data_IF_562946556024
#
_entry.id   IF_562946556024
#
_cell.length_a   1.000
_cell.length_b   1.000
_cell.length_c   1.000
_cell.angle_alpha   90.00
_cell.angle_beta   90.00
_cell.angle_gamma   90.00
#
_symmetry.space_group_name_H-M   'P 1'
#
loop_
_entity.id
_entity.type
_entity.pdbx_description
1 polymer ?
#
# COMPACT_ATOMS: atom_id res chain seq x y z
N UNK A 1 -23.94 -2.53 -59.77
CA UNK A 1 -23.04 -2.74 -58.49
C UNK A 1 -23.83 -2.06 -57.40
N UNK A 2 -24.66 -2.76 -56.87
CA UNK A 2 -25.35 -1.20 -55.83
C UNK A 2 -24.46 -0.49 -54.61
N UNK A 3 -25.21 0.42 -53.67
CA UNK A 3 -24.25 0.63 -52.64
C UNK A 3 -24.16 -0.23 -51.45
N UNK A 4 -24.84 -1.08 -51.78
CA UNK A 4 -24.65 -1.91 -50.06
C UNK A 4 -23.65 -3.21 -50.66
N UNK A 5 -23.47 -3.18 -51.56
CA UNK A 5 -22.07 -4.40 -51.40
C UNK A 5 -20.90 -3.66 -51.63
N UNK A 6 -20.38 -2.19 -51.93
CA UNK A 6 -18.88 -1.20 -51.25
C UNK A 6 -18.78 -1.25 -49.83
N UNK A 7 -19.85 -1.22 -48.74
CA UNK A 7 -19.63 -1.17 -47.34
C UNK A 7 -19.04 -2.56 -46.75
N UNK A 8 -19.16 -3.86 -47.62
CA UNK A 8 -18.44 -5.18 -47.34
C UNK A 8 -17.52 -5.52 -47.64
N UNK A 9 -16.49 -4.15 -48.40
CA UNK A 9 -15.23 -4.83 -48.94
C UNK A 9 -13.77 -3.95 -48.62
N UNK A 10 -14.23 -3.07 -47.23
CA UNK A 10 -13.22 -2.20 -46.87
C UNK A 10 -13.07 -2.68 -45.99
N UNK A 11 -13.33 -3.79 -44.68
CA UNK A 11 -13.24 -4.32 -43.85
C UNK A 11 -12.58 -5.41 -42.96
N UNK A 12 -11.66 -5.79 -43.97
CA UNK A 12 -10.95 -7.05 -43.89
C UNK A 12 -8.99 -6.70 -44.39
N UNK A 13 -8.67 -5.55 -44.14
CA UNK A 13 -7.15 -5.25 -44.54
C UNK A 13 -7.23 -4.26 -43.58
N UNK A 14 -6.85 -4.43 -42.03
CA UNK A 14 -6.18 -3.82 -40.70
C UNK A 14 -6.22 -4.84 -39.78
N UNK A 15 -5.25 -6.20 -40.12
CA UNK A 15 -4.90 -6.78 -38.79
C UNK A 15 -3.92 -7.24 -39.33
N UNK A 16 -2.63 -6.91 -39.75
CA UNK A 16 -1.30 -7.64 -39.88
C UNK A 16 -0.50 -6.15 -40.14
N UNK A 17 0.53 -5.69 -38.66
CA UNK A 17 1.38 -5.04 -38.48
C UNK A 17 0.75 -4.42 -37.05
N UNK A 18 1.67 -5.02 -36.10
CA UNK A 18 3.16 -5.36 -36.01
C UNK A 18 3.37 -5.81 -34.70
N UNK A 19 4.16 -6.81 -35.29
CA UNK A 19 5.29 -8.07 -33.83
C UNK A 19 6.20 -7.10 -33.84
N UNK A 20 7.26 -6.35 -32.80
CA UNK A 20 8.44 -5.88 -32.69
C UNK A 20 8.39 -5.07 -32.00
N UNK A 21 8.08 -4.87 -30.22
CA UNK A 21 8.57 -4.24 -29.29
C UNK A 21 9.54 -4.84 -29.16
N UNK A 22 10.51 -4.25 -29.36
CA UNK A 22 12.02 -4.17 -29.03
C UNK A 22 12.30 -4.23 -27.47
N UNK A 23 12.94 -5.84 -26.67
CA UNK A 23 13.01 -5.48 -25.48
C UNK A 23 13.95 -5.17 -25.58
N UNK A 24 14.16 -3.85 -24.76
CA UNK A 24 15.39 -3.11 -24.75
C UNK A 24 15.63 -3.82 -22.98
N UNK A 25 16.45 -4.67 -23.53
CA UNK A 25 17.13 -5.55 -22.04
C UNK A 25 18.09 -3.96 -20.96
N UNK A 26 16.84 -3.63 -20.62
CA UNK A 26 17.85 -2.82 -19.09
C UNK A 26 18.24 -3.88 -18.41
N UNK A 27 19.62 -3.76 -18.21
CA UNK A 27 20.25 -4.16 -17.28
C UNK A 27 19.29 -4.03 -15.96
N UNK A 28 18.88 -4.85 -15.54
CA UNK A 28 18.16 -4.65 -14.01
C UNK A 28 18.73 -5.26 -13.12
N UNK A 29 19.56 -3.79 -12.48
CA UNK A 29 20.39 -3.66 -11.48
C UNK A 29 19.72 -4.79 -10.59
N UNK A 30 20.03 -6.18 -10.13
CA UNK A 30 19.40 -6.50 -8.67
C UNK A 30 19.37 -5.00 -7.57
N UNK A 31 18.80 -5.10 -7.14
CA UNK A 31 18.68 -4.66 -6.01
C UNK A 31 19.64 -4.98 -4.69
N UNK A 32 20.96 -4.62 -5.17
CA UNK A 32 21.86 -4.41 -4.07
C UNK A 32 21.44 -4.68 -2.59
N UNK A 33 21.32 -5.61 -2.11
CA UNK A 33 21.17 -5.41 -0.41
C UNK A 33 21.57 -4.74 0.01
N UNK A 34 20.93 -3.39 0.81
CA UNK A 34 21.45 -2.38 1.62
C UNK A 34 20.86 -3.12 2.58
N UNK A 35 21.47 -3.33 3.35
CA UNK A 35 21.37 -3.50 4.84
C UNK A 35 20.73 -2.23 5.04
N UNK A 36 20.00 -1.15 5.24
CA UNK A 36 19.35 0.10 5.76
C UNK A 36 20.50 -0.14 7.48
N UNK A 37 21.27 0.78 7.35
CA UNK A 37 21.98 0.94 8.42
C UNK A 37 20.50 1.42 9.62
N UNK A 38 20.46 0.84 10.79
CA UNK A 38 19.55 1.20 11.60
C UNK A 38 19.64 2.18 12.74
N UNK A 39 19.17 3.12 12.93
CA UNK A 39 19.84 4.00 14.10
C UNK A 39 18.88 3.74 14.96
N UNK A 40 19.80 3.54 16.05
CA UNK A 40 19.32 3.12 17.72
C UNK A 40 18.88 4.84 18.58
N UNK A 41 17.70 4.74 19.46
CA UNK A 41 17.57 6.11 19.74
C UNK A 41 17.49 5.66 21.09
N UNK A 42 18.12 5.89 22.82
CA UNK A 42 17.44 5.21 23.90
C UNK A 42 16.52 6.29 24.12
N UNK A 43 15.36 5.75 25.00
CA UNK A 43 14.31 6.62 25.18
C UNK A 43 14.83 8.00 26.51
N UNK A 44 15.55 7.50 27.00
CA UNK A 44 15.87 8.08 28.44
C UNK A 44 16.47 9.36 27.84
N UNK A 45 17.43 9.51 26.88
CA UNK A 45 17.60 10.63 25.32
C UNK A 45 16.75 11.73 25.16
N UNK A 46 15.12 10.98 25.08
CA UNK A 46 14.08 11.77 24.31
C UNK A 46 13.65 12.87 25.53
N UNK A 47 12.70 13.70 24.62
CA UNK A 47 12.17 14.84 25.28
C UNK A 47 10.55 14.43 26.13
N UNK A 48 10.77 14.56 27.05
CA UNK A 48 9.46 14.15 27.77
C UNK A 48 8.49 14.80 28.76
N UNK A 49 7.43 14.62 28.84
CA UNK A 49 6.46 15.67 29.48
C UNK A 49 5.54 15.10 30.73
N UNK A 50 5.16 15.29 31.70
CA UNK A 50 4.16 15.19 32.52
C UNK A 50 4.90 14.07 34.11
N UNK A 51 4.07 12.97 34.21
CA UNK A 51 4.38 11.91 35.17
C UNK A 51 5.55 11.21 34.69
N UNK A 52 6.23 11.11 33.10
CA UNK A 52 7.27 10.75 32.65
C UNK A 52 8.36 10.54 32.82
N UNK A 53 9.14 9.54 33.66
CA UNK A 53 10.32 9.39 34.39
C UNK A 53 11.57 8.55 33.84
N UNK A 54 12.90 8.71 34.11
CA UNK A 54 13.99 8.07 33.91
C UNK A 54 14.01 7.14 35.37
N UNK A 55 14.06 6.16 35.31
CA UNK A 55 14.03 5.10 35.99
C UNK A 55 15.50 3.91 35.49
N UNK A 56 16.37 3.57 36.73
CA UNK A 56 17.70 3.02 36.49
C UNK A 56 16.69 1.57 36.08
N UNK A 57 17.51 0.89 35.38
CA UNK A 57 17.19 -0.37 34.94
C UNK A 57 18.51 -1.26 34.14
N UNK A 58 19.02 -2.10 35.04
CA UNK A 58 20.25 -2.94 34.67
C UNK A 58 19.84 -3.97 33.52
N UNK A 59 18.86 -4.09 32.77
CA UNK A 59 18.54 -4.80 31.46
C UNK A 59 18.20 -3.94 30.57
N UNK A 60 18.21 -2.89 30.52
CA UNK A 60 17.58 -1.92 29.34
C UNK A 60 19.26 -1.91 29.00
N UNK A 61 19.16 -1.25 27.60
CA UNK A 61 20.05 -1.04 26.71
C UNK A 61 21.35 0.06 27.00
N UNK A 62 20.56 1.41 27.63
CA UNK A 62 21.09 2.06 28.45
C UNK A 62 21.85 2.16 29.87
N UNK A 63 21.08 1.30 30.33
CA UNK A 63 20.92 1.02 31.90
C UNK A 63 19.91 2.07 32.26
N UNK A 64 18.89 2.52 31.66
CA UNK A 64 17.82 3.48 32.40
C UNK A 64 17.01 3.07 31.27
N UNK A 65 15.71 3.45 31.42
CA UNK A 65 14.50 3.36 30.76
C UNK A 65 13.46 5.02 30.79
N UNK A 66 12.68 5.31 30.13
CA UNK A 66 11.22 6.14 30.62
C UNK A 66 10.02 5.57 30.92
N UNK A 67 9.43 5.60 32.13
CA UNK A 67 8.53 4.96 32.68
C UNK A 67 7.13 5.69 32.25
N UNK A 68 6.38 5.56 31.76
CA UNK A 68 5.11 6.42 31.37
C UNK A 68 3.90 5.66 32.18
N UNK A 69 3.47 6.36 33.16
CA UNK A 69 2.18 5.95 34.09
C UNK A 69 1.04 6.68 34.11
N UNK A 70 0.73 7.91 34.24
CA UNK A 70 -0.83 8.35 34.60
C UNK A 70 -0.94 9.29 33.25
N UNK A 71 -0.16 10.00 32.60
CA UNK A 71 -0.26 11.24 31.91
C UNK A 71 1.34 11.11 31.19
N UNK A 72 1.03 12.34 30.53
CA UNK A 72 2.03 12.84 29.39
C UNK A 72 2.74 12.49 27.97
N UNK A 73 3.79 12.49 27.67
CA UNK A 73 4.57 12.50 26.28
C UNK A 73 5.79 11.94 26.52
N UNK A 74 6.52 11.37 24.96
CA UNK A 74 8.01 10.79 24.75
C UNK A 74 8.19 11.45 23.39
N UNK A 75 9.03 12.04 23.17
CA UNK A 75 9.04 13.07 21.85
C UNK A 75 10.45 12.31 21.57
N UNK A 76 10.73 11.77 20.47
CA UNK A 76 11.92 11.05 19.85
C UNK A 76 12.09 11.81 18.76
N UNK A 77 13.23 12.77 18.82
CA UNK A 77 13.52 13.17 17.32
C UNK A 77 14.85 11.94 16.38
N UNK A 78 14.04 11.72 14.93
CA UNK A 78 14.83 10.35 14.60
C UNK A 78 15.34 11.26 12.98
N UNK A 79 16.46 10.86 12.47
CA UNK A 79 16.53 11.31 11.11
C UNK A 79 16.69 10.26 10.32
N UNK A 80 16.13 10.45 9.06
CA UNK A 80 15.64 9.46 7.99
C UNK A 80 16.56 10.33 6.76
N UNK A 81 17.23 8.94 5.99
CA UNK A 81 18.50 9.58 5.03
C UNK A 81 17.50 9.84 3.37
N UNK A 82 16.49 9.77 3.54
CA UNK A 82 15.44 9.81 2.31
C UNK A 82 14.20 9.60 2.60
N UNK A 83 13.33 10.64 2.06
CA UNK A 83 11.54 10.15 2.10
C UNK A 83 11.44 8.98 1.96
N UNK A 84 10.56 8.15 2.32
CA UNK A 84 10.27 6.64 2.13
C UNK A 84 9.20 6.10 3.78
N UNK A 85 9.25 4.87 3.56
CA UNK A 85 9.18 3.90 4.64
C UNK A 85 9.60 3.55 5.44
N UNK A 86 9.24 3.79 6.59
CA UNK A 86 9.88 3.37 7.69
C UNK A 86 9.69 2.46 8.82
N UNK A 87 10.21 0.79 9.52
CA UNK A 87 10.05 0.42 10.47
C UNK A 87 10.50 1.00 12.20
N UNK A 88 9.26 1.10 12.78
CA UNK A 88 9.74 2.05 14.02
C UNK A 88 9.63 0.47 15.18
N UNK A 89 11.15 0.41 15.36
CA UNK A 89 10.94 -0.93 15.77
C UNK A 89 11.36 -0.07 17.94
N UNK A 90 10.66 -1.04 18.36
CA UNK A 90 10.64 -0.48 19.97
C UNK A 90 10.70 -1.75 20.91
N UNK A 91 11.64 -1.56 21.80
CA UNK A 91 11.89 -2.52 22.87
C UNK A 91 11.31 -1.75 24.42
N UNK A 92 9.71 -1.99 24.43
CA UNK A 92 9.50 -1.87 25.74
C UNK A 92 8.48 -2.66 25.56
N UNK A 93 8.07 -2.80 28.00
CA UNK A 93 7.16 -3.73 28.54
C UNK A 93 5.66 -2.84 29.07
N UNK A 94 4.62 -3.73 29.07
CA UNK A 94 3.69 -3.11 29.89
C UNK A 94 3.96 -3.71 30.78
N UNK A 95 3.51 -3.02 31.87
CA UNK A 95 3.21 -3.50 33.27
C UNK A 95 2.16 -4.19 33.67
N UNK A 96 2.21 -4.96 34.33
CA UNK A 96 1.27 -5.88 34.63
C UNK A 96 -0.26 -6.01 33.60
N UNK A 97 0.39 -6.46 32.77
CA UNK A 97 -0.76 -7.03 31.43
C UNK A 97 0.14 -5.81 30.48
N UNK A 98 -0.63 -6.30 28.87
CA UNK A 98 0.01 -5.46 27.89
C UNK A 98 -0.39 -4.49 27.77
N UNK A 99 -0.42 -3.55 27.07
CA UNK A 99 -0.40 -1.99 27.26
C UNK A 99 -0.52 -1.67 25.76
N UNK A 100 -1.47 -0.23 25.58
CA UNK A 100 -1.28 0.49 24.44
C UNK A 100 -0.79 1.99 24.66
N UNK A 101 -0.38 2.68 23.82
CA UNK A 101 -0.08 3.85 23.47
C UNK A 101 -0.69 4.66 22.43
N UNK A 102 -0.73 6.19 22.57
CA UNK A 102 -0.80 6.56 20.68
C UNK A 102 0.14 6.92 20.15
N UNK A 103 0.67 7.08 18.77
CA UNK A 103 1.69 6.84 18.22
C UNK A 103 0.94 8.01 16.95
N UNK A 104 2.62 9.18 17.21
CA UNK A 104 2.40 10.19 16.27
C UNK A 104 3.52 10.18 15.56
N UNK A 105 3.59 11.06 14.45
CA UNK A 105 4.66 11.11 13.23
C UNK A 105 4.38 12.52 12.66
N UNK A 106 5.98 13.45 13.27
CA UNK A 106 5.70 14.72 13.02
C UNK A 106 4.01 15.36 13.14
N UNK A 107 3.88 15.24 14.44
CA UNK A 107 2.59 15.56 14.94
C UNK A 107 0.99 15.20 14.34
N UNK A 108 0.81 13.99 13.35
CA UNK A 108 -0.23 13.52 12.70
C UNK A 108 -0.06 12.29 13.71
N UNK A 109 -1.31 12.04 13.96
CA UNK A 109 -1.70 10.59 14.49
C UNK A 109 -1.54 9.17 13.61
N UNK A 110 -0.42 8.48 14.06
CA UNK A 110 -0.01 7.37 13.22
C UNK A 110 -0.81 6.23 13.79
N UNK A 111 -1.83 6.16 14.53
CA UNK A 111 -2.63 5.35 15.22
C UNK A 111 -1.93 4.81 16.85
N UNK A 112 -2.37 3.53 17.40
CA UNK A 112 -2.36 2.86 18.47
C UNK A 112 -1.00 1.96 18.59
N UNK A 113 -0.27 1.52 19.09
CA UNK A 113 1.02 0.94 19.10
C UNK A 113 0.24 -0.08 20.20
N UNK A 114 0.59 -1.40 20.03
CA UNK A 114 0.31 -2.13 21.26
C UNK A 114 1.82 -2.57 21.53
N UNK A 115 1.93 -2.83 22.98
CA UNK A 115 2.73 -3.24 24.47
C UNK A 115 2.82 -4.28 24.83
N UNK A 116 3.30 -5.48 24.49
CA UNK A 116 3.12 -6.62 25.30
C UNK A 116 3.35 -6.40 26.41
N UNK A 117 2.94 -7.04 27.59
CA UNK A 117 3.57 -7.36 29.22
C UNK A 117 4.57 -8.01 28.98
N UNK A 118 5.84 -7.95 29.68
CA UNK A 118 6.93 -8.38 29.63
C UNK A 118 7.59 -7.80 31.51
N UNK A 119 8.43 -8.76 31.91
CA UNK A 119 9.43 -8.85 33.01
C UNK A 119 10.81 -8.18 32.99
N UNK A 120 10.92 -7.40 32.45
CA UNK A 120 12.22 -6.52 31.82
C UNK A 120 13.32 -6.67 30.66
N UNK A 121 12.85 -8.03 29.70
CA UNK A 121 13.84 -8.10 29.05
C UNK A 121 13.68 -7.65 27.41
N UNK A 122 12.83 -6.55 27.62
CA UNK A 122 12.46 -5.29 26.15
C UNK A 122 12.60 -5.54 25.35
N UNK A 123 11.79 -7.12 24.79
CA UNK A 123 11.95 -7.75 23.61
C UNK A 123 11.54 -6.54 22.31
N UNK A 124 12.34 -6.58 21.33
CA UNK A 124 12.32 -5.49 20.44
C UNK A 124 11.16 -5.92 19.45
N UNK A 125 9.84 -5.24 19.34
CA UNK A 125 9.26 -5.69 18.19
C UNK A 125 8.85 -4.19 16.99
N UNK A 126 8.06 -4.59 15.85
CA UNK A 126 7.75 -3.41 14.85
C UNK A 126 6.54 -2.74 15.70
N UNK A 127 6.63 -2.15 16.27
CA UNK A 127 5.48 -0.91 16.37
C UNK A 127 4.78 0.01 15.43
N UNK A 128 5.32 -0.04 14.23
CA UNK A 128 4.79 0.42 13.12
C UNK A 128 5.44 0.82 12.28
N UNK A 129 4.93 0.56 10.71
CA UNK A 129 5.60 1.03 9.53
C UNK A 129 4.93 2.61 9.26
N UNK A 130 5.54 3.52 9.04
CA UNK A 130 5.35 4.72 9.42
C UNK A 130 5.84 5.60 8.09
N UNK A 131 5.28 6.65 7.56
CA UNK A 131 6.20 7.20 6.34
C UNK A 131 7.04 8.90 7.40
N UNK A 132 8.33 8.43 6.51
CA UNK A 132 9.28 9.44 6.99
C UNK A 132 9.96 10.63 5.79
N UNK A 133 10.05 12.10 6.40
CA UNK A 133 10.59 12.55 5.11
C UNK A 133 12.04 12.93 5.54
N UNK A 134 12.87 12.76 4.01
CA UNK A 134 14.55 12.57 4.62
C UNK A 134 14.52 14.00 5.48
N UNK A 135 15.31 13.86 6.07
CA UNK A 135 16.21 14.75 7.47
C UNK A 135 15.62 14.10 8.60
N UNK A 136 15.14 15.58 9.02
CA UNK A 136 14.65 15.60 10.59
C UNK A 136 13.04 15.00 10.84
N UNK A 137 12.49 14.62 11.36
CA UNK A 137 11.72 13.76 11.72
C UNK A 137 11.12 13.78 13.13
N UNK A 138 10.13 13.68 13.77
CA UNK A 138 9.55 13.40 15.23
C UNK A 138 8.74 11.99 15.24
N UNK A 139 9.13 11.40 16.44
CA UNK A 139 8.22 10.10 16.72
C UNK A 139 7.73 10.26 18.30
N UNK A 140 6.47 10.64 18.38
CA UNK A 140 5.78 11.16 20.02
C UNK A 140 4.97 9.92 19.92
N UNK A 141 5.32 9.32 21.11
CA UNK A 141 4.51 8.14 22.07
C UNK A 141 3.54 9.44 23.02
N UNK A 142 2.21 9.16 23.04
CA UNK A 142 1.72 9.73 23.96
C UNK A 142 0.62 8.81 24.89
N UNK A 143 0.32 9.22 26.17
CA UNK A 143 -0.26 8.37 27.44
C UNK A 143 -1.56 7.92 26.44
N UNK A 144 -1.93 6.71 26.56
CA UNK A 144 -3.29 6.15 26.37
C UNK A 144 -3.68 5.22 27.84
N UNK A 145 -3.05 4.15 28.00
CA UNK A 145 -3.22 3.38 29.07
C UNK A 145 -2.06 3.24 30.26
N UNK A 146 -0.75 4.00 29.20
CA UNK A 146 0.17 4.24 30.69
C UNK A 146 0.46 2.90 30.75
N UNK A 147 1.33 3.17 31.86
CA UNK A 147 1.99 1.84 32.55
C UNK A 147 2.94 1.34 31.54
N UNK A 148 3.80 1.81 31.09
CA UNK A 148 4.73 1.09 29.81
C UNK A 148 6.62 1.85 30.00
N UNK A 149 7.09 0.57 30.50
CA UNK A 149 8.82 1.21 30.58
C UNK A 149 9.03 0.69 28.56
N UNK A 150 9.85 1.75 28.32
CA UNK A 150 10.54 2.18 27.23
C UNK A 150 12.08 2.14 27.14
N UNK A 151 12.55 1.34 26.37
CA UNK A 151 13.96 1.17 27.29
C UNK A 151 14.77 1.91 25.56
N UNK A 152 14.54 1.28 23.95
CA UNK A 152 14.97 2.12 23.27
C UNK A 152 13.80 2.31 21.91
N UNK A 153 14.15 2.99 20.80
CA UNK A 153 13.43 2.85 19.32
C UNK A 153 14.66 2.90 18.33
N UNK A 154 14.42 1.84 17.34
CA UNK A 154 15.27 1.62 16.63
C UNK A 154 14.14 2.09 15.06
N UNK A 155 14.88 3.09 14.42
CA UNK A 155 14.32 3.18 12.80
C UNK A 155 15.19 2.44 11.64
N UNK A 156 14.44 1.52 10.98
CA UNK A 156 14.76 1.11 9.86
C UNK A 156 14.16 0.97 8.75
N UNK A 157 14.33 1.77 7.48
CA UNK A 157 14.49 1.76 5.99
C UNK A 157 13.55 0.64 6.21
N UNK A 158 12.01 0.68 5.82
CA UNK A 158 11.17 -0.50 5.25
C UNK A 158 12.12 -1.45 4.80
N UNK A 159 12.04 -2.46 3.87
CA UNK A 159 12.58 -3.46 3.28
C UNK A 159 11.27 -4.19 2.84
N UNK A 160 10.90 -4.00 1.46
CA UNK A 160 9.34 -4.52 0.99
C UNK A 160 10.29 -6.09 0.36
N UNK A 161 9.53 -7.02 0.48
CA UNK A 161 9.83 -8.26 -0.10
C UNK A 161 9.58 -8.23 -1.60
N UNK A 162 10.08 -8.37 -2.43
CA UNK A 162 9.84 -8.66 -3.87
C UNK A 162 8.40 -9.53 -3.97
N UNK A 163 7.02 -9.11 -4.44
CA UNK A 163 6.30 -9.54 -4.62
C UNK A 163 6.23 -10.49 -6.26
N UNK A 164 5.28 -11.34 -6.52
CA UNK A 164 5.67 -11.98 -7.90
C UNK A 164 4.02 -12.11 -8.15
N UNK A 165 3.14 -11.87 -8.98
CA UNK A 165 2.13 -12.48 -9.78
C UNK A 165 2.62 -13.61 -9.67
N UNK A 166 1.51 -14.92 -9.89
CA UNK A 166 1.21 -16.25 -10.48
C UNK A 166 0.51 -16.23 -11.79
N UNK A 167 0.74 -16.48 -12.60
CA UNK A 167 0.01 -16.45 -14.04
C UNK A 167 -0.61 -18.16 -14.23
N UNK A 168 -0.71 -18.70 -12.76
CA UNK A 168 -1.11 -19.99 -13.13
C UNK A 168 -3.13 -19.92 -12.52
N UNK A 169 -3.88 -20.00 -14.00
CA UNK A 169 -5.21 -19.70 -13.69
C UNK A 169 -5.54 -21.44 -12.92
N UNK A 170 -6.82 -21.02 -12.27
CA UNK A 170 -7.54 -22.25 -11.23
C UNK A 170 -8.16 -22.95 -12.52
N UNK A 171 -8.71 -22.31 -13.37
CA UNK A 171 -9.47 -23.35 -14.46
C UNK A 171 -8.17 -23.95 -15.80
N UNK A 172 -8.60 -25.45 -16.03
CA UNK A 172 -7.27 -25.58 -16.61
C UNK A 172 -8.00 -25.58 -18.02
N UNK A 173 -9.10 -25.65 -18.14
CA UNK A 173 -9.19 -25.15 -19.74
C UNK A 173 -9.54 -23.86 -20.11
N UNK A 174 -9.42 -22.66 -19.02
CA UNK A 174 -8.81 -21.05 -19.22
C UNK A 174 -8.70 -20.93 -21.02
N UNK A 175 -9.29 -20.15 -21.91
CA UNK A 175 -8.88 -19.68 -23.05
C UNK A 175 -7.47 -19.44 -23.49
N UNK A 176 -7.33 -19.33 -24.56
CA UNK A 176 -5.54 -18.81 -24.95
C UNK A 176 -5.90 -16.92 -24.10
N UNK A 177 -6.93 -16.06 -24.42
CA UNK A 177 -7.13 -14.31 -24.13
C UNK A 177 -7.17 -14.60 -22.46
N UNK A 178 -7.52 -15.57 -22.10
CA UNK A 178 -7.93 -15.54 -20.67
C UNK A 178 -6.23 -15.70 -19.55
N UNK A 179 -5.91 -16.44 -20.56
CA UNK A 179 -4.11 -16.65 -20.21
C UNK A 179 -3.33 -15.75 -20.50
N UNK A 180 -3.11 -14.94 -21.85
CA UNK A 180 -2.76 -13.74 -22.12
C UNK A 180 -2.81 -13.04 -21.16
N UNK A 181 -4.49 -12.31 -20.63
CA UNK A 181 -4.24 -11.33 -19.83
C UNK A 181 -3.86 -11.82 -18.22
N UNK A 182 -3.96 -13.00 -17.87
CA UNK A 182 -3.54 -13.46 -16.75
C UNK A 182 -1.63 -13.32 -16.60
N UNK A 183 -1.38 -13.71 -17.85
CA UNK A 183 0.26 -13.25 -18.07
C UNK A 183 0.67 -11.73 -18.04
N UNK A 184 0.16 -11.51 -18.41
CA UNK A 184 0.27 -9.78 -18.18
C UNK A 184 0.22 -9.28 -17.09
N UNK A 185 -1.02 -9.18 -16.41
CA UNK A 185 -0.92 -8.96 -15.17
C UNK A 185 0.10 -9.54 -13.62
N UNK A 186 0.17 -10.89 -14.32
CA UNK A 186 1.27 -11.41 -13.54
C UNK A 186 2.58 -10.68 -13.55
N UNK A 187 2.99 -10.18 -15.25
CA UNK A 187 3.91 -9.77 -15.26
C UNK A 187 4.57 -8.45 -14.30
N UNK A 188 2.89 -7.40 -14.50
CA UNK A 188 3.09 -6.10 -14.06
C UNK A 188 2.66 -6.13 -12.45
N UNK A 189 2.21 -7.16 -11.56
CA UNK A 189 1.93 -6.91 -10.44
C UNK A 189 3.61 -7.11 -9.56
N UNK A 190 3.18 -5.98 -8.40
CA UNK A 190 4.21 -5.61 -8.01
C UNK A 190 4.83 -4.37 -8.20
N UNK A 191 5.41 -3.86 -9.29
CA UNK A 191 6.03 -3.03 -10.34
C UNK A 191 5.30 -2.14 -10.59
N UNK A 192 3.86 -1.95 -11.02
CA UNK A 192 2.78 -0.94 -11.33
C UNK A 192 1.42 -1.39 -10.93
N UNK A 193 0.43 -0.38 -10.90
CA UNK A 193 -1.00 -0.01 -10.77
C UNK A 193 -1.75 0.09 -12.58
N UNK A 194 -2.50 -0.88 -12.22
CA UNK A 194 -2.91 -0.49 -13.43
C UNK A 194 -4.27 0.29 -13.12
N UNK A 195 -4.70 1.33 -13.57
CA UNK A 195 -5.84 1.94 -13.86
C UNK A 195 -7.14 1.50 -14.04
N UNK A 196 -7.96 1.84 -13.59
CA UNK A 196 -9.58 0.99 -13.22
C UNK A 196 -10.53 2.18 -13.26
N UNK A 197 -11.64 1.86 -13.91
CA UNK A 197 -12.84 3.11 -13.48
C UNK A 197 -14.16 2.01 -14.03
N UNK A 198 -15.03 2.29 -12.77
CA UNK A 198 -16.28 1.35 -13.18
C UNK A 198 -17.21 2.45 -13.81
N UNK A 199 -18.05 1.67 -14.64
CA UNK A 199 -18.98 2.45 -15.55
C UNK A 199 -20.42 2.29 -14.67
N UNK A 200 -21.31 3.44 -14.84
CA UNK A 200 -22.36 4.14 -13.95
C UNK A 200 -23.58 2.76 -14.38
N UNK A 201 -24.38 2.12 -13.60
CA UNK A 201 -25.54 1.18 -13.68
C UNK A 201 -26.60 1.51 -14.22
N UNK A 202 -27.40 0.71 -15.00
CA UNK A 202 -28.57 1.13 -15.52
C UNK A 202 -29.47 1.94 -15.21
N UNK A 203 -29.99 2.84 -15.85
CA UNK A 203 -30.59 4.14 -15.22
C UNK A 203 -30.17 5.17 -14.39
N UNK A 204 -28.96 5.22 -14.61
CA UNK A 204 -27.60 6.06 -13.84
C UNK A 204 -28.05 7.40 -14.55
N UNK A 205 -27.63 8.38 -13.37
CA UNK A 205 -27.74 10.07 -13.67
C UNK A 205 -27.30 10.71 -15.02
N UNK A 206 -26.70 9.81 -15.40
CA UNK A 206 -26.02 10.55 -17.04
C UNK A 206 -25.68 9.24 -17.73
N UNK A 207 -24.98 9.52 -18.86
CA UNK A 207 -24.59 8.50 -19.79
C UNK A 207 -23.61 7.42 -19.21
N UNK A 208 -23.19 6.64 -20.34
CA UNK A 208 -22.07 5.40 -19.83
C UNK A 208 -20.44 5.44 -19.78
N UNK A 209 -20.57 6.82 -20.65
CA UNK A 209 -19.23 7.01 -20.87
C UNK A 209 -18.65 7.93 -20.28
N UNK A 210 -19.71 8.70 -19.24
CA UNK A 210 -19.52 9.93 -18.36
C UNK A 210 -18.48 10.49 -17.88
N UNK A 211 -18.24 9.17 -16.80
CA UNK A 211 -17.25 8.70 -15.79
C UNK A 211 -15.47 9.01 -16.70
N UNK A 212 -15.39 7.98 -17.96
CA UNK A 212 -14.43 7.96 -18.24
C UNK A 212 -13.93 9.25 -19.36
N UNK A 213 -14.48 9.72 -20.13
CA UNK A 213 -14.48 11.30 -20.51
C UNK A 213 -14.57 12.47 -20.12
N UNK A 214 -14.74 12.60 -18.42
CA UNK A 214 -13.95 13.05 -17.34
C UNK A 214 -13.12 12.80 -16.68
N UNK A 215 -12.17 11.65 -17.11
CA UNK A 215 -10.84 11.27 -16.23
C UNK A 215 -10.31 11.55 -17.62
N UNK A 216 -10.05 10.83 -18.62
CA UNK A 216 -9.66 11.68 -20.05
C UNK A 216 -9.58 13.38 -20.05
N UNK A 217 -10.69 13.99 -20.18
CA UNK A 217 -10.43 15.33 -19.94
C UNK A 217 -9.58 15.94 -18.90
N UNK A 218 -9.79 15.56 -17.62
CA UNK A 218 -8.90 15.71 -16.71
C UNK A 218 -7.61 15.16 -16.37
N UNK A 219 -7.01 14.48 -17.01
CA UNK A 219 -5.94 13.82 -17.00
C UNK A 219 -4.78 13.13 -18.56
N UNK A 220 -6.02 13.79 -19.38
CA UNK A 220 -5.07 13.25 -20.81
C UNK A 220 -5.30 11.93 -20.98
N UNK A 221 -5.40 10.89 -20.33
CA UNK A 221 -5.51 9.30 -20.80
C UNK A 221 -6.98 8.79 -19.92
N UNK A 222 -7.43 7.79 -20.58
CA UNK A 222 -8.39 6.91 -20.14
C UNK A 222 -7.58 6.16 -19.45
N UNK A 223 -8.79 5.38 -18.31
CA UNK A 223 -8.31 4.11 -17.25
C UNK A 223 -8.28 3.10 -18.29
N UNK A 224 -6.95 2.18 -18.33
CA UNK A 224 -6.89 1.11 -18.95
C UNK A 224 -7.89 -0.17 -18.71
N UNK A 225 -8.73 -0.33 -17.29
CA UNK A 225 -9.69 -1.28 -17.09
C UNK A 225 -10.93 -0.91 -16.68
N UNK A 226 -12.10 -1.23 -17.22
CA UNK A 226 -13.37 -1.09 -17.53
C UNK A 226 -14.00 -2.00 -16.19
N UNK A 227 -14.64 -1.43 -15.63
CA UNK A 227 -15.27 -2.18 -14.70
C UNK A 227 -17.17 -2.61 -14.90
N UNK A 228 -17.83 -3.53 -15.22
CA UNK A 228 -19.22 -3.75 -15.72
C UNK A 228 -19.86 -4.58 -14.41
N UNK A 229 -21.03 -4.43 -14.81
CA UNK A 229 -22.21 -5.32 -13.66
C UNK A 229 -23.04 -6.09 -14.33
N UNK A 230 -23.41 -7.11 -14.27
CA UNK A 230 -24.24 -8.22 -14.87
C UNK A 230 -25.62 -8.21 -13.97
N UNK A 231 -26.01 -7.20 -13.04
CA UNK A 231 -27.02 -7.46 -12.31
C UNK A 231 -28.36 -7.08 -12.71
N UNK A 232 -28.64 -6.61 -14.05
CA UNK A 232 -29.75 -6.28 -14.88
C UNK A 232 -29.96 -7.48 -15.60
N UNK A 233 -28.63 -9.03 -15.36
CA UNK A 233 -29.23 -10.04 -16.38
C UNK A 233 -29.47 -11.03 -15.22
N UNK A 234 -30.80 -11.17 -14.72
CA UNK A 234 -30.97 -11.46 -13.62
C UNK A 234 -33.01 -12.37 -13.91
N UNK A 235 -33.31 -13.13 -13.15
CA UNK A 235 -34.00 -13.57 -13.32
C UNK A 235 -35.39 -13.17 -12.52
N UNK A 236 -35.86 -11.93 -12.15
CA UNK A 236 -36.53 -11.53 -10.63
C UNK A 236 -37.22 -10.17 -12.23
N UNK A 237 -36.08 -9.32 -12.19
CA UNK A 237 -36.94 -7.97 -12.93
C UNK A 237 -35.65 -7.80 -14.09
N UNK A 238 -34.94 -8.85 -14.44
CA UNK A 238 -34.02 -8.55 -15.55
C UNK A 238 -34.45 -8.04 -16.69
N UNK A 239 -33.20 -7.37 -17.36
CA UNK A 239 -33.48 -6.43 -18.58
C UNK A 239 -32.54 -6.48 -19.22
N UNK A 240 -32.13 -6.41 -20.52
CA UNK A 240 -30.81 -6.09 -21.01
C UNK A 240 -30.37 -4.97 -21.40
N UNK A 241 -29.04 -4.26 -21.11
CA UNK A 241 -28.82 -2.98 -21.10
C UNK A 241 -27.74 -2.95 -21.64
N UNK A 242 -27.65 -3.94 -22.87
CA UNK A 242 -26.33 -3.68 -23.19
C UNK A 242 -24.60 -3.91 -22.68
N UNK A 243 -24.91 -4.29 -21.63
CA UNK A 243 -22.99 -4.52 -20.91
C UNK A 243 -22.24 -5.59 -21.93
N UNK A 244 -23.03 -6.71 -21.81
CA UNK A 244 -22.33 -7.84 -23.26
C UNK A 244 -21.90 -6.66 -24.11
N UNK A 245 -22.18 -5.70 -25.01
CA UNK A 245 -21.93 -5.14 -26.02
C UNK A 245 -21.01 -4.21 -25.52
N UNK A 246 -20.79 -3.15 -24.47
CA UNK A 246 -19.68 -2.35 -24.25
C UNK A 246 -18.80 -3.14 -23.67
N UNK A 247 -18.88 -4.35 -22.92
CA UNK A 247 -17.59 -5.20 -22.57
C UNK A 247 -16.74 -5.45 -23.69
N UNK A 248 -17.60 -6.04 -25.26
CA UNK A 248 -17.12 -6.25 -26.42
C UNK A 248 -15.92 -5.02 -26.86
N UNK A 249 -17.18 -4.26 -27.18
CA UNK A 249 -16.28 -3.08 -27.75
C UNK A 249 -15.02 -2.14 -26.71
N UNK A 250 -14.83 -2.46 -25.30
CA UNK A 250 -13.93 -1.77 -24.66
C UNK A 250 -12.64 -2.45 -24.91
N UNK A 251 -12.98 -4.16 -25.34
CA UNK A 251 -12.29 -5.00 -26.11
C UNK A 251 -11.50 -4.90 -27.26
N UNK A 252 -12.14 -4.27 -28.17
CA UNK A 252 -11.84 -4.26 -29.78
C UNK A 252 -11.28 -3.08 -30.06
#
# INVERSE_FOLDING_TARGET
>A
MNSKDLRRICSMTAALALTASVFSIYPQAEPASVQAASAKYEFEDAEFTGTVKVDKDSAASGGSILYMTEDGTITVTVNADADGMYDIIMAADGVGGGKQQNLYVNDTSAGNISIAEGSGDYKPFTAATVKLNKGKNTIKISKSWGWTKFDYLEVKARVYETVSGSAVLSNKKATKETQSLMNYLASVYGKHTVSGQQEIYKYGPHDFETEFEYIKDTTGVYPAIRGFDFLNTNPLYGSDDGTTDRIIEWWT
#
